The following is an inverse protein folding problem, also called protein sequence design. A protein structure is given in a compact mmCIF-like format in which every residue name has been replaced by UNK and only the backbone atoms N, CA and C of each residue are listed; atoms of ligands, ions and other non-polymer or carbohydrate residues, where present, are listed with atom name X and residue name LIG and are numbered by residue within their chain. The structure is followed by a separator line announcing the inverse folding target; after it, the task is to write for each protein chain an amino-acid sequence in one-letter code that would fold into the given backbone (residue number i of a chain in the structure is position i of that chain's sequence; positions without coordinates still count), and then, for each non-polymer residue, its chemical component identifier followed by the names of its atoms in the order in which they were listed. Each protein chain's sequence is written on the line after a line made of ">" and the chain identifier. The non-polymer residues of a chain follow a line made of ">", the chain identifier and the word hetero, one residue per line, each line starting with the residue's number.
data_IF_059092354384
#
_entry.id   IF_059092354384
#
_cell.length_a   1.000
_cell.length_b   1.000
_cell.length_c   1.000
_cell.angle_alpha   90.00
_cell.angle_beta   90.00
_cell.angle_gamma   90.00
#
_symmetry.space_group_name_H-M   'P 1'
#
loop_
_entity.id
_entity.type
_entity.pdbx_description
1 polymer ?
#
# COMPACT_ATOMS: atom_id res chain seq x y z
N UNK A 1 -10.00 -14.01 7.60
CA UNK A 1 -10.17 -13.86 8.87
C UNK A 1 -10.66 -15.00 9.97
N UNK A 2 -11.60 -15.84 9.32
CA UNK A 2 -12.32 -16.53 9.69
C UNK A 2 -11.36 -18.02 10.63
N UNK A 3 -10.04 -18.19 10.43
CA UNK A 3 -9.09 -19.12 10.53
C UNK A 3 -9.02 -18.58 12.37
N UNK A 4 -8.55 -17.39 12.65
CA UNK A 4 -8.33 -16.52 13.77
C UNK A 4 -9.79 -16.78 14.57
N UNK A 5 -11.12 -16.77 14.22
CA UNK A 5 -12.54 -16.64 15.01
C UNK A 5 -12.35 -17.89 15.09
N UNK A 6 -11.67 -18.99 14.22
CA UNK A 6 -12.44 -20.45 14.65
C UNK A 6 -11.59 -21.02 15.47
N UNK A 7 -10.20 -20.71 15.88
CA UNK A 7 -9.33 -20.78 16.87
C UNK A 7 -9.66 -20.23 18.41
N UNK A 8 -10.04 -19.00 18.15
CA UNK A 8 -10.71 -18.47 19.74
C UNK A 8 -12.14 -19.07 19.57
N UNK A 9 -13.02 -19.28 18.84
CA UNK A 9 -14.23 -20.31 19.00
C UNK A 9 -13.63 -22.02 19.55
N UNK A 10 -12.52 -22.60 19.24
CA UNK A 10 -11.87 -23.51 20.00
C UNK A 10 -11.54 -23.74 21.31
N UNK A 11 -10.61 -22.31 21.44
CA UNK A 11 -10.53 -22.04 22.81
C UNK A 11 -11.26 -22.06 23.74
N UNK A 12 -12.76 -21.12 23.05
CA UNK A 12 -13.67 -21.29 24.20
C UNK A 12 -14.48 -22.34 24.24
N UNK A 13 -14.63 -23.28 23.75
CA UNK A 13 -15.13 -24.48 23.59
C UNK A 13 -14.10 -25.52 24.83
N UNK A 14 -13.21 -25.35 24.45
CA UNK A 14 -11.82 -26.21 25.28
C UNK A 14 -12.08 -25.77 26.56
N UNK A 15 -12.24 -24.24 27.00
CA UNK A 15 -12.55 -23.74 28.22
C UNK A 15 -13.87 -24.40 28.91
N UNK A 16 -14.98 -23.96 28.43
CA UNK A 16 -16.07 -25.24 28.50
C UNK A 16 -15.80 -26.80 29.38
N UNK A 17 -15.14 -27.42 28.10
CA UNK A 17 -14.96 -28.49 28.11
C UNK A 17 -14.27 -29.08 29.45
N UNK A 18 -13.39 -28.22 29.70
CA UNK A 18 -12.34 -28.33 30.95
C UNK A 18 -13.29 -27.59 32.32
N UNK A 19 -14.52 -27.14 31.91
CA UNK A 19 -14.77 -27.04 33.38
C UNK A 19 -13.84 -25.37 33.86
N UNK A 20 -13.32 -25.02 33.15
CA UNK A 20 -13.02 -23.36 33.30
C UNK A 20 -14.16 -22.29 33.72
N UNK A 21 -14.25 -21.45 34.74
CA UNK A 21 -14.74 -20.66 35.20
C UNK A 21 -14.44 -19.79 35.39
N UNK A 22 -15.35 -18.97 35.69
CA UNK A 22 -15.19 -17.53 36.65
C UNK A 22 -15.11 -17.83 37.78
N UNK A 23 -14.95 -18.51 38.27
CA UNK A 23 -15.03 -19.06 40.16
C UNK A 23 -13.44 -18.96 40.87
N UNK A 24 -13.03 -19.50 39.91
CA UNK A 24 -11.46 -19.37 39.96
C UNK A 24 -10.75 -18.09 39.30
N UNK A 25 -9.63 -17.41 40.33
CA UNK A 25 -8.83 -16.32 39.72
C UNK A 25 -8.31 -16.90 38.46
N UNK A 26 -7.45 -17.94 37.92
CA UNK A 26 -7.08 -18.05 36.89
C UNK A 26 -7.87 -18.85 35.88
N UNK A 27 -9.17 -19.41 36.26
CA UNK A 27 -10.28 -19.31 35.18
C UNK A 27 -10.95 -17.96 34.79
N UNK A 28 -10.66 -17.27 35.47
CA UNK A 28 -11.22 -15.53 35.20
C UNK A 28 -10.12 -15.19 34.64
N UNK A 29 -9.12 -15.47 34.63
CA UNK A 29 -8.28 -14.76 34.07
C UNK A 29 -7.58 -15.23 32.37
N UNK A 30 -8.12 -16.53 32.06
CA UNK A 30 -8.34 -17.41 31.45
C UNK A 30 -9.01 -16.94 30.22
N UNK A 31 -10.21 -16.97 30.74
CA UNK A 31 -11.45 -16.66 30.03
C UNK A 31 -11.16 -14.67 29.38
N UNK A 32 -10.66 -13.90 30.14
CA UNK A 32 -10.36 -12.43 29.91
C UNK A 32 -9.16 -12.23 28.50
N UNK A 33 -8.37 -12.98 28.39
CA UNK A 33 -7.44 -13.36 27.59
C UNK A 33 -7.79 -13.90 26.43
N UNK A 34 -8.87 -14.95 26.43
CA UNK A 34 -10.14 -15.12 25.32
C UNK A 34 -10.44 -13.73 24.45
N UNK A 35 -11.12 -13.63 25.59
CA UNK A 35 -12.29 -12.28 25.61
C UNK A 35 -11.32 -11.24 24.36
N UNK A 36 -10.07 -11.47 25.23
CA UNK A 36 -9.29 -10.10 24.34
C UNK A 36 -8.45 -10.50 23.05
N UNK A 37 -8.54 -11.34 22.86
CA UNK A 37 -8.16 -12.56 21.62
C UNK A 37 -9.18 -12.51 20.73
N UNK A 38 -10.34 -12.59 20.82
CA UNK A 38 -11.25 -12.16 20.41
C UNK A 38 -11.16 -10.54 19.40
N UNK A 39 -11.31 -9.30 20.42
CA UNK A 39 -11.05 -8.05 20.03
C UNK A 39 -10.19 -8.43 19.27
N UNK A 40 -9.07 -8.70 19.75
CA UNK A 40 -7.63 -8.63 18.79
C UNK A 40 -8.13 -8.99 17.20
N UNK A 41 -8.86 -10.01 16.89
CA UNK A 41 -9.39 -10.75 15.79
C UNK A 41 -9.96 -9.72 15.02
N UNK A 42 -11.39 -8.87 15.90
CA UNK A 42 -11.88 -8.03 15.10
C UNK A 42 -11.14 -6.78 14.64
N UNK A 43 -10.27 -6.36 15.70
CA UNK A 43 -9.37 -5.22 15.38
C UNK A 43 -8.53 -5.55 13.80
N UNK A 44 -7.74 -6.62 14.07
CA UNK A 44 -7.05 -7.33 12.40
C UNK A 44 -8.02 -7.02 11.34
N UNK A 45 -9.33 -7.37 11.54
CA UNK A 45 -9.99 -7.77 10.51
C UNK A 45 -10.61 -6.32 9.67
N UNK A 46 -10.90 -5.07 10.79
CA UNK A 46 -10.98 -3.54 10.38
C UNK A 46 -9.85 -3.44 9.29
N UNK A 47 -8.55 -3.31 10.12
CA UNK A 47 -7.11 -3.14 9.76
C UNK A 47 -7.15 -3.50 8.22
N UNK A 48 -7.73 -5.10 8.10
CA UNK A 48 -7.35 -5.54 6.54
C UNK A 48 -8.73 -4.78 5.49
N UNK A 49 -9.40 -4.31 6.14
CA UNK A 49 -10.23 -3.39 5.41
C UNK A 49 -9.70 -2.60 4.97
N UNK A 50 -9.58 -1.28 5.72
CA UNK A 50 -8.91 -0.11 5.57
C UNK A 50 -7.59 -0.19 4.95
N UNK A 51 -6.71 -1.16 4.87
CA UNK A 51 -5.45 -1.48 4.05
C UNK A 51 -6.47 -1.93 2.89
N UNK A 52 -7.19 -2.76 2.53
CA UNK A 52 -7.62 -2.81 0.89
C UNK A 52 -8.67 -1.73 0.30
N UNK A 53 -9.04 -0.71 1.16
CA UNK A 53 -9.61 0.56 0.88
C UNK A 53 -8.69 1.62 0.46
N UNK A 54 -7.27 1.62 0.93
CA UNK A 54 -5.61 2.24 1.19
C UNK A 54 -5.14 1.65 -0.33
N UNK A 55 -5.14 0.35 -0.81
CA UNK A 55 -4.72 -0.55 -1.77
C UNK A 55 -5.56 0.12 -2.82
N UNK A 56 -7.04 0.72 -3.02
CA UNK A 56 -7.72 1.09 -4.22
C UNK A 56 -7.49 3.01 -4.00
N UNK A 57 -7.42 3.23 -3.32
CA UNK A 57 -6.54 4.77 -3.46
C UNK A 57 -5.51 4.86 -4.35
N UNK A 58 -4.46 3.77 -3.84
CA UNK A 58 -3.11 4.01 -4.38
C UNK A 58 -3.32 3.54 -5.79
N UNK A 59 -4.31 2.77 -6.22
CA UNK A 59 -4.41 2.32 -7.62
C UNK A 59 -5.05 3.64 -8.39
N UNK A 60 -6.20 4.24 -8.01
CA UNK A 60 -6.62 5.61 -8.55
C UNK A 60 -5.30 6.73 -8.79
N UNK A 61 -4.82 6.71 -7.13
CA UNK A 61 -3.40 8.03 -7.69
C UNK A 61 -2.81 7.76 -9.00
N UNK A 62 -2.15 6.26 -9.06
CA UNK A 62 -1.22 5.54 -10.30
C UNK A 62 -1.97 5.86 -11.18
N UNK A 63 -3.35 5.56 -11.65
CA UNK A 63 -3.92 5.96 -12.95
C UNK A 63 -4.02 7.51 -13.16
N UNK A 64 -4.31 8.11 -12.26
CA UNK A 64 -4.76 10.03 -12.24
C UNK A 64 -2.98 10.42 -12.62
N UNK A 65 -1.79 9.49 -12.13
CA UNK A 65 -0.40 10.24 -12.40
C UNK A 65 -0.18 9.87 -13.78
N UNK A 66 -0.51 8.78 -14.27
CA UNK A 66 -0.23 8.13 -15.56
C UNK A 66 -1.05 8.94 -16.54
N UNK A 67 -2.04 9.42 -16.56
CA UNK A 67 -3.06 10.66 -17.40
C UNK A 67 -2.14 11.54 -17.45
N UNK A 68 -1.05 12.21 -16.27
CA UNK A 68 -0.37 13.74 -16.31
C UNK A 68 0.64 13.25 -16.85
N UNK A 69 1.01 11.74 -17.07
CA UNK A 69 2.66 11.30 -17.81
C UNK A 69 2.61 11.97 -19.11
N UNK A 70 0.93 11.34 -19.72
CA UNK A 70 0.66 11.13 -20.89
C UNK A 70 0.52 12.47 -21.69
N UNK A 71 -0.13 13.51 -20.30
CA UNK A 71 -0.38 14.98 -20.88
C UNK A 71 0.51 15.35 -21.32
N UNK A 72 2.07 15.29 -20.21
CA UNK A 72 2.81 15.99 -20.57
C UNK A 72 4.06 15.56 -21.03
N UNK A 73 4.34 14.43 -21.47
CA UNK A 73 5.50 13.36 -21.88
C UNK A 73 4.73 12.53 -23.10
N UNK A 74 3.42 12.22 -23.52
CA UNK A 74 3.09 11.61 -24.26
C UNK A 74 2.89 12.20 -25.94
N UNK A 75 3.20 13.59 -26.13
CA UNK A 75 3.55 14.53 -27.07
C UNK A 75 4.80 14.56 -27.95
N UNK A 76 5.82 14.28 -26.23
CA UNK A 76 7.52 14.23 -26.86
C UNK A 76 7.99 13.25 -27.37
N UNK A 77 7.55 11.83 -27.05
CA UNK A 77 7.83 10.79 -27.84
C UNK A 77 7.76 10.86 -29.12
N UNK A 78 6.96 11.57 -29.99
CA UNK A 78 6.85 11.39 -31.50
C UNK A 78 7.89 12.48 -31.71
N UNK A 79 8.19 13.13 -31.02
CA UNK A 79 9.91 14.15 -31.65
C UNK A 79 11.12 14.10 -31.12
N UNK A 80 11.40 12.24 -31.02
CA UNK A 80 12.71 11.60 -31.08
C UNK A 80 13.21 10.95 -32.40
N UNK A 81 12.65 11.31 -33.56
CA UNK A 81 12.61 11.26 -34.72
C UNK A 81 13.50 12.94 -35.54
N UNK A 82 14.47 13.59 -34.86
CA UNK A 82 15.28 14.63 -35.11
C UNK A 82 16.68 14.56 -34.95
N UNK A 83 16.37 14.06 -36.32
CA UNK A 83 17.96 13.87 -37.24
C UNK A 83 19.04 14.27 -36.16
N UNK A 84 19.98 12.74 -36.32
CA UNK A 84 21.22 13.65 -35.82
C UNK A 84 22.48 14.05 -37.16
N UNK A 85 21.84 15.14 -37.41
CA UNK A 85 22.83 15.58 -39.11
C UNK A 85 22.78 17.35 -38.77
N UNK A 86 22.75 17.87 -37.54
CA UNK A 86 23.63 19.22 -37.04
C UNK A 86 25.07 18.94 -37.61
N UNK A 87 25.66 18.90 -38.81
CA UNK A 87 26.81 19.07 -39.58
C UNK A 87 27.65 19.91 -38.85
N UNK A 88 28.69 19.56 -38.21
CA UNK A 88 30.04 20.75 -38.44
C UNK A 88 30.11 22.42 -38.98
N UNK A 89 29.71 22.97 -39.18
CA UNK A 89 30.31 23.99 -39.87
C UNK A 89 30.97 25.82 -39.30
N UNK A 90 31.76 25.69 -38.87
CA UNK A 90 32.68 26.18 -38.59
C UNK A 90 31.88 27.72 -39.45
N UNK A 91 32.18 29.07 -39.10
CA UNK A 91 32.32 30.25 -39.83
C UNK A 91 32.65 31.58 -38.32
N UNK A 92 34.34 31.09 -38.73
CA UNK A 92 35.22 32.27 -37.86
C UNK A 92 35.04 33.30 -39.01
N UNK A 93 34.56 34.53 -38.00
CA UNK A 93 34.29 35.77 -38.68
C UNK A 93 34.17 36.82 -37.13
N UNK A 94 35.28 36.61 -36.39
CA UNK A 94 35.30 38.33 -35.98
C UNK A 94 36.65 38.99 -36.39
N UNK A 95 36.79 38.95 -37.44
CA UNK A 95 38.26 40.54 -37.68
C UNK A 95 37.59 41.56 -37.57
N UNK A 96 38.42 42.47 -36.48
CA UNK A 96 38.69 43.59 -36.10
C UNK A 96 37.59 44.76 -37.19
N UNK A 97 37.37 45.59 -36.06
CA UNK A 97 36.85 47.05 -36.48
C UNK A 97 37.28 47.76 -34.77
N UNK A 98 38.01 49.11 -34.83
CA UNK A 98 38.63 50.01 -35.45
C UNK A 98 40.20 50.57 -35.21
N UNK A 99 40.84 50.75 -36.03
CA UNK A 99 41.47 52.09 -35.99
C UNK A 99 41.01 52.94 -37.41
#
# INVERSE_FOLDING_TARGET
>A
MDYLYEKISYLKGLADGLGIDESSKEGKLLLNIVDVLDDFAGAIEDLVVEQEEIGEYVDYIDEDLADVEEDIYGEFDEFDEFDEDYEDEYYDEEEYIEE
#
